data_IF_880403679149
#
_entry.id   IF_880403679149
#
_cell.length_a   1.000
_cell.length_b   1.000
_cell.length_c   1.000
_cell.angle_alpha   90.00
_cell.angle_beta   90.00
_cell.angle_gamma   90.00
#
_symmetry.space_group_name_H-M   'P 1'
#
loop_
_entity.id
_entity.type
_entity.pdbx_description
1 polymer ?
#
# COMPACT_ATOMS: atom_id res chain seq x y z
N UNK A 1 9.91 26.46 8.98
CA UNK A 1 9.13 27.12 7.65
C UNK A 1 7.49 26.22 7.83
N UNK A 2 7.70 24.89 7.51
CA UNK A 2 6.27 24.08 7.35
C UNK A 2 5.70 23.99 8.20
N UNK A 3 6.15 24.02 9.67
CA UNK A 3 5.21 24.33 10.81
C UNK A 3 4.37 25.11 10.57
N UNK A 4 4.56 26.43 10.06
CA UNK A 4 4.19 27.73 9.62
C UNK A 4 2.53 27.22 8.63
N UNK A 5 3.16 26.89 7.65
CA UNK A 5 2.20 26.35 6.66
C UNK A 5 1.16 26.03 7.30
N UNK A 6 1.63 24.71 7.74
CA UNK A 6 0.83 23.97 8.42
C UNK A 6 -0.60 24.56 9.30
N UNK A 7 -0.21 25.20 10.01
CA UNK A 7 -0.78 26.15 10.81
C UNK A 7 -1.78 26.61 10.48
N UNK A 8 -1.08 27.66 9.15
CA UNK A 8 -2.05 29.09 8.21
C UNK A 8 -2.73 28.26 7.04
N UNK A 9 -2.61 26.96 6.56
CA UNK A 9 -3.78 26.73 5.67
C UNK A 9 -4.69 25.68 6.08
N UNK A 10 -5.91 26.33 5.53
CA UNK A 10 -7.11 25.86 5.93
C UNK A 10 -7.52 24.69 4.93
N UNK A 11 -6.27 24.28 4.23
CA UNK A 11 -6.59 23.04 3.18
C UNK A 11 -5.59 22.39 2.89
N UNK A 12 -4.92 21.51 4.21
CA UNK A 12 -4.06 19.92 4.27
C UNK A 12 -4.15 18.88 3.27
N UNK A 13 -3.20 18.57 2.16
CA UNK A 13 -3.20 17.04 2.36
C UNK A 13 -1.55 17.02 2.45
N UNK A 14 -2.18 15.28 2.66
CA UNK A 14 -0.97 14.28 2.54
C UNK A 14 -0.44 13.52 1.43
N UNK A 15 0.44 13.56 0.85
CA UNK A 15 0.80 12.97 -0.15
C UNK A 15 2.31 11.82 0.13
N UNK A 16 1.68 10.60 0.29
CA UNK A 16 2.64 9.23 0.66
C UNK A 16 2.82 8.59 -0.59
N UNK A 17 4.24 7.60 -0.54
CA UNK A 17 4.13 6.48 -1.20
C UNK A 17 5.80 5.63 0.02
N UNK A 18 5.86 4.77 -1.30
CA UNK A 18 6.23 3.26 -0.41
C UNK A 18 7.87 3.83 0.72
N UNK A 19 8.19 4.45 0.72
CA UNK A 19 9.45 5.42 1.68
C UNK A 19 8.31 5.60 3.17
N UNK A 20 7.39 5.71 3.10
CA UNK A 20 6.04 5.91 4.60
C UNK A 20 6.28 4.81 4.99
N UNK A 21 6.53 3.86 4.18
CA UNK A 21 5.91 1.89 4.83
C UNK A 21 7.26 1.61 4.98
N UNK A 22 8.63 1.72 4.81
CA UNK A 22 9.93 1.23 4.66
C UNK A 22 10.57 1.33 6.08
N UNK A 23 10.12 2.24 6.79
CA UNK A 23 10.35 2.24 8.43
C UNK A 23 9.42 1.48 9.18
N UNK A 24 8.26 0.39 8.72
CA UNK A 24 7.72 -0.39 9.15
C UNK A 24 8.08 -1.81 8.57
N UNK A 25 9.15 -1.57 8.20
CA UNK A 25 9.74 -3.44 7.23
C UNK A 25 9.18 -3.52 5.80
N UNK A 26 8.80 -2.69 6.00
CA UNK A 26 7.77 -3.08 3.87
C UNK A 26 8.87 -2.94 3.48
N UNK A 27 9.21 -3.89 1.79
CA UNK A 27 10.46 -3.00 1.06
C UNK A 27 9.81 -2.51 0.27
N UNK A 28 10.52 -2.08 -0.44
CA UNK A 28 10.02 -0.41 -1.68
C UNK A 28 10.13 -1.27 -2.44
N UNK A 29 9.80 -0.66 -3.78
CA UNK A 29 9.68 -1.21 -5.14
C UNK A 29 11.17 -1.19 -5.77
N UNK A 30 12.08 0.24 -5.75
CA UNK A 30 13.24 0.37 -6.37
C UNK A 30 14.32 0.84 -5.76
N UNK A 31 14.24 0.41 -4.36
CA UNK A 31 16.15 0.54 -3.71
C UNK A 31 16.76 -0.77 -4.26
N UNK A 32 18.17 -0.93 -3.50
CA UNK A 32 18.79 -1.87 -4.30
C UNK A 32 18.43 -3.45 -3.69
N UNK A 33 17.32 -2.92 -2.42
CA UNK A 33 17.00 -4.36 -1.61
C UNK A 33 15.46 -4.61 -1.89
N UNK A 34 15.02 -3.58 -3.37
CA UNK A 34 13.64 -3.63 -3.55
C UNK A 34 12.96 -4.37 -4.15
N UNK A 35 11.20 -4.52 -4.47
CA UNK A 35 11.05 -5.69 -5.11
C UNK A 35 11.22 -5.81 -6.61
N UNK A 36 11.47 -4.75 -7.33
CA UNK A 36 12.15 -4.94 -8.90
C UNK A 36 13.63 -5.53 -9.06
N UNK A 37 14.42 -5.57 -8.17
CA UNK A 37 15.95 -5.70 -7.99
C UNK A 37 15.82 -6.94 -8.63
N UNK A 38 15.97 -7.08 -10.11
CA UNK A 38 16.62 -8.03 -11.23
C UNK A 38 15.54 -8.43 -11.13
N UNK A 39 14.25 -8.04 -11.47
CA UNK A 39 13.00 -8.04 -12.05
C UNK A 39 12.11 -7.63 -12.50
N UNK A 40 11.61 -7.07 -14.07
CA UNK A 40 10.83 -6.75 -14.93
C UNK A 40 9.20 -6.43 -14.49
N UNK A 41 8.80 -5.37 -13.86
CA UNK A 41 7.43 -5.05 -12.95
C UNK A 41 6.46 -5.86 -13.90
N UNK A 42 6.48 -5.29 -15.75
CA UNK A 42 5.67 -5.74 -16.34
C UNK A 42 4.97 -7.26 -16.42
N UNK A 43 6.41 -8.13 -16.40
CA UNK A 43 6.29 -9.36 -15.87
C UNK A 43 5.47 -10.56 -15.08
N UNK A 44 5.32 -9.29 -13.94
CA UNK A 44 4.82 -9.72 -12.50
C UNK A 44 3.61 -8.69 -11.86
N UNK A 45 3.47 -7.63 -12.59
CA UNK A 45 2.18 -6.99 -12.11
C UNK A 45 2.36 -5.94 -13.43
N UNK A 46 1.70 -6.80 -14.33
CA UNK A 46 0.17 -6.00 -15.22
C UNK A 46 -0.33 -6.86 -15.32
N UNK A 47 -1.42 -6.73 -16.39
CA UNK A 47 -2.84 -7.26 -17.19
C UNK A 47 -2.33 -8.47 -17.81
N UNK A 48 -1.69 -8.34 -18.56
CA UNK A 48 -0.36 -9.47 -19.42
C UNK A 48 0.17 -10.63 -18.49
N UNK A 49 0.23 -10.29 -17.19
CA UNK A 49 1.29 -10.70 -16.39
C UNK A 49 -0.17 -11.78 -15.47
N UNK A 50 -1.03 -11.00 -15.68
CA UNK A 50 -1.82 -11.72 -15.05
C UNK A 50 -3.09 -12.96 -15.91
N UNK A 51 -2.43 -12.51 -17.17
CA UNK A 51 -3.01 -13.12 -18.31
C UNK A 51 -2.70 -14.50 -18.36
N UNK A 52 -1.28 -14.52 -18.89
CA UNK A 52 -0.25 -15.36 -19.22
C UNK A 52 0.60 -15.52 -18.28
N UNK A 53 1.38 -15.42 -17.55
CA UNK A 53 1.79 -15.82 -16.43
C UNK A 53 1.23 -15.70 -15.47
N UNK A 54 0.15 -16.20 -14.99
CA UNK A 54 -0.58 -16.03 -13.50
C UNK A 54 -0.23 -16.40 -12.35
N UNK A 55 0.40 -17.53 -12.62
CA UNK A 55 1.25 -18.29 -11.31
C UNK A 55 1.69 -17.45 -10.84
N UNK A 56 3.02 -16.45 -11.43
CA UNK A 56 3.97 -15.70 -11.06
C UNK A 56 3.06 -14.65 -10.38
N UNK A 57 2.24 -14.23 -11.10
CA UNK A 57 1.10 -12.71 -10.83
C UNK A 57 0.56 -13.31 -9.22
N UNK A 58 0.24 -14.43 -9.50
CA UNK A 58 -0.32 -14.93 -8.17
C UNK A 58 0.32 -15.10 -6.87
N UNK A 59 1.47 -15.65 -6.80
CA UNK A 59 2.75 -15.86 -6.18
C UNK A 59 3.49 -14.50 -5.80
N UNK A 60 3.43 -13.49 -6.26
CA UNK A 60 3.81 -12.01 -6.48
C UNK A 60 2.72 -11.73 -5.08
N UNK A 61 1.54 -11.46 -5.59
CA UNK A 61 0.65 -11.07 -4.32
C UNK A 61 0.73 -11.23 -3.50
N UNK A 62 0.55 -12.93 -3.17
CA UNK A 62 0.35 -13.90 -2.25
C UNK A 62 1.41 -13.15 -1.44
N UNK A 63 3.07 -13.41 -1.76
CA UNK A 63 4.00 -12.84 -0.61
C UNK A 63 3.93 -11.72 -0.27
N UNK A 64 3.27 -10.75 -1.09
CA UNK A 64 2.80 -9.55 -0.47
C UNK A 64 2.22 -9.33 0.40
N UNK A 65 0.86 -9.84 0.58
CA UNK A 65 -0.05 -9.77 1.24
C UNK A 65 0.33 -10.74 2.98
N UNK A 66 1.13 -12.33 2.58
CA UNK A 66 1.93 -12.55 3.50
C UNK A 66 2.79 -11.80 4.46
N UNK A 67 3.65 -11.01 3.85
CA UNK A 67 4.55 -9.70 4.00
C UNK A 67 4.00 -8.63 5.00
N UNK A 68 2.60 -8.43 4.83
CA UNK A 68 1.96 -7.46 5.45
C UNK A 68 0.92 -8.11 6.98
N UNK A 69 0.68 -9.50 7.10
CA UNK A 69 0.33 -9.98 8.16
C UNK A 69 0.73 -9.38 9.38
N UNK A 70 1.97 -9.07 9.86
CA UNK A 70 2.32 -8.97 10.47
C UNK A 70 3.42 -7.42 11.08
N UNK A 71 3.65 -6.49 9.82
CA UNK A 71 3.41 -5.27 9.84
C UNK A 71 2.61 -4.38 10.28
N UNK A 72 2.85 -3.57 11.27
CA UNK A 72 2.45 -2.32 12.04
C UNK A 72 2.45 -0.97 11.78
N UNK A 73 2.14 0.15 11.59
CA UNK A 73 2.17 1.44 11.35
C UNK A 73 3.18 1.92 12.36
N UNK A 74 4.74 2.50 12.51
CA UNK A 74 5.62 3.02 13.27
C UNK A 74 5.05 4.34 13.33
N UNK A 75 5.53 4.91 13.95
CA UNK A 75 5.45 6.11 14.95
C UNK A 75 4.57 7.35 13.77
N UNK A 76 5.19 7.42 13.03
CA UNK A 76 5.46 8.49 12.17
C UNK A 76 3.57 8.46 11.39
N UNK A 77 3.04 7.45 11.03
CA UNK A 77 1.74 7.25 10.65
C UNK A 77 0.83 7.69 11.84
N UNK A 78 1.15 7.73 13.20
CA UNK A 78 0.36 7.92 13.94
C UNK A 78 0.63 9.68 14.40
N UNK A 79 1.83 9.86 13.77
CA UNK A 79 1.94 11.24 13.70
C UNK A 79 0.66 11.79 12.88
N UNK A 80 0.69 11.73 11.69
CA UNK A 80 0.03 12.12 10.82
C UNK A 80 -1.51 11.83 11.16
N UNK A 81 -2.18 10.67 11.67
CA UNK A 81 -3.68 10.98 12.61
C UNK A 81 -3.56 11.97 13.31
N UNK A 82 -3.26 12.37 14.20
CA UNK A 82 -3.14 13.33 15.10
C UNK A 82 -2.49 14.79 14.19
N UNK A 83 -1.92 14.82 13.49
CA UNK A 83 -2.11 16.26 12.57
C UNK A 83 -3.44 16.33 11.85
N UNK A 84 -4.32 14.92 11.27
CA UNK A 84 -5.33 14.62 11.12
C UNK A 84 -6.69 16.30 11.77
N UNK A 85 -6.16 16.01 13.38
CA UNK A 85 -7.00 16.99 14.36
C UNK A 85 -6.41 18.13 14.36
N UNK A 86 -4.91 18.18 14.81
CA UNK A 86 -4.32 19.47 14.99
C UNK A 86 -4.76 20.81 13.59
N UNK A 87 -4.01 20.30 12.60
CA UNK A 87 -3.69 20.99 11.85
C UNK A 87 -4.79 21.03 10.26
N UNK A 88 -6.06 20.46 10.27
CA UNK A 88 -7.30 20.13 9.57
C UNK A 88 -6.74 19.51 8.32
N UNK A 89 -5.74 18.35 8.42
CA UNK A 89 -5.10 17.85 7.25
C UNK A 89 -6.78 17.14 6.78
N UNK A 90 -7.15 17.41 5.29
CA UNK A 90 -8.20 16.69 4.94
C UNK A 90 -8.27 15.59 4.18
N UNK A 91 -7.37 15.06 3.66
CA UNK A 91 -6.86 13.64 3.32
C UNK A 91 -5.60 13.29 3.33
N UNK A 92 -5.70 12.00 3.19
CA UNK A 92 -4.06 11.64 3.27
C UNK A 92 -4.17 10.61 1.24
N UNK A 93 -3.42 11.22 0.52
CA UNK A 93 -3.33 10.26 -0.95
C UNK A 93 -2.31 10.03 -0.98
N UNK A 94 -2.71 8.18 -1.12
CA UNK A 94 -1.16 7.23 -0.96
C UNK A 94 -1.59 6.48 -2.03
N UNK A 95 0.08 6.55 -2.45
CA UNK A 95 0.34 5.62 -3.78
C UNK A 95 0.43 3.93 -2.81
N UNK A 96 0.35 4.36 -1.26
CA UNK A 96 1.39 2.30 -0.95
C UNK A 96 -0.42 1.69 -0.56
N UNK A 97 -0.24 0.18 -0.85
CA UNK A 97 -1.44 -0.15 -0.92
C UNK A 97 -1.66 -1.60 0.52
N UNK A 98 -0.74 -1.13 1.00
CA UNK A 98 -0.14 -1.88 2.22
C UNK A 98 -1.59 -1.52 3.57
N UNK A 99 -2.19 -0.60 3.51
CA UNK A 99 -3.37 -0.32 4.95
C UNK A 99 -2.97 0.22 5.74
N UNK A 100 -1.46 0.84 5.67
CA UNK A 100 -1.30 1.34 7.37
C UNK A 100 -1.88 2.48 7.62
N UNK A 101 -1.62 3.45 6.72
CA UNK A 101 -2.54 4.99 7.35
C UNK A 101 -4.20 4.47 7.72
N UNK A 102 -4.79 3.64 7.39
CA UNK A 102 -6.29 3.08 7.68
C UNK A 102 -5.96 2.43 9.62
N UNK A 103 -5.12 1.32 9.26
CA UNK A 103 -4.50 1.09 10.66
C UNK A 103 -4.30 1.93 11.47
N UNK A 104 -3.79 2.56 11.11
CA UNK A 104 -2.77 3.92 12.30
C UNK A 104 -3.96 4.93 12.57
N UNK A 105 -5.60 4.86 12.13
CA UNK A 105 -6.38 5.44 12.39
C UNK A 105 -6.95 6.84 11.36
N UNK A 106 -5.67 7.04 10.90
CA UNK A 106 -5.74 7.92 9.87
C UNK A 106 -7.17 7.93 9.06
N UNK A 107 -7.94 9.34 8.89
CA UNK A 107 -9.29 9.16 8.39
C UNK A 107 -9.24 10.28 7.03
N UNK A 108 -10.14 9.52 5.83
CA UNK A 108 -10.33 10.04 4.91
C UNK A 108 -8.99 9.86 3.85
N UNK A 109 -8.46 8.68 4.08
CA UNK A 109 -7.18 7.81 3.28
C UNK A 109 -7.79 7.62 1.44
N UNK A 110 -7.41 8.17 0.82
CA UNK A 110 -7.40 7.47 -0.70
C UNK A 110 -6.29 7.07 -1.29
N UNK A 111 -6.33 5.71 -1.33
CA UNK A 111 -5.03 4.71 -2.09
C UNK A 111 -5.80 4.91 -3.58
N UNK A 112 -4.45 5.57 -4.07
CA UNK A 112 -4.20 5.64 -5.98
C UNK A 112 -4.10 4.81 -6.19
N UNK A 113 -3.62 3.32 -6.07
CA UNK A 113 -3.48 1.84 -6.46
C UNK A 113 -4.38 0.54 -5.87
N UNK A 114 -5.36 1.57 -4.92
CA UNK A 114 -6.22 0.42 -4.23
C UNK A 114 -5.56 -0.26 -3.09
N UNK A 115 -6.02 -1.36 -2.50
CA UNK A 115 -5.70 -1.91 -1.63
C UNK A 115 -5.19 -3.28 -1.64
N UNK A 116 -4.36 -3.74 -0.98
CA UNK A 116 -4.25 -5.93 -0.97
C UNK A 116 -4.85 -6.07 0.20
N UNK A 117 -5.54 -5.49 1.32
CA UNK A 117 -5.71 -5.93 2.73
C UNK A 117 -7.18 -6.98 2.50
N UNK A 118 -8.18 -6.58 1.03
CA UNK A 118 -9.07 -6.92 0.79
C UNK A 118 -9.16 -8.02 0.00
N UNK A 119 -7.68 -8.52 -0.53
CA UNK A 119 -7.64 -9.60 -1.91
C UNK A 119 -8.04 -10.82 -1.18
N UNK A 120 -7.28 -11.11 -0.16
CA UNK A 120 -7.42 -12.67 0.58
C UNK A 120 -8.72 -13.30 0.06
N UNK A 121 -9.81 -12.55 0.46
CA UNK A 121 -11.59 -13.03 0.29
C UNK A 121 -12.07 -13.25 -1.06
N UNK A 122 -11.19 -12.76 -1.96
CA UNK A 122 -11.76 -13.03 -3.45
C UNK A 122 -10.74 -13.84 -4.03
N UNK A 123 -9.47 -13.49 -3.88
CA UNK A 123 -8.43 -14.51 -4.65
C UNK A 123 -8.46 -16.05 -4.52
N UNK A 124 -8.50 -16.81 -3.54
CA UNK A 124 -8.62 -17.85 -3.23
C UNK A 124 -10.29 -18.68 -3.62
N UNK A 125 -11.39 -17.99 -3.03
CA UNK A 125 -12.28 -17.91 -3.93
C UNK A 125 -12.59 -18.17 -5.58
N UNK A 126 -12.03 -17.15 -6.02
CA UNK A 126 -12.17 -16.69 -7.24
C UNK A 126 -11.14 -17.88 -7.96
N UNK A 127 -10.28 -17.78 -7.56
CA UNK A 127 -9.35 -18.84 -8.88
C UNK A 127 -9.46 -20.68 -8.20
N UNK A 128 -9.95 -21.01 -7.08
CA UNK A 128 -10.52 -22.14 -6.77
C UNK A 128 -11.60 -22.44 -7.29
N UNK A 129 -13.03 -21.68 -8.12
CA UNK A 129 -13.72 -21.93 -9.10
C UNK A 129 -13.22 -22.29 -10.50
N UNK A 130 -11.92 -21.41 -10.55
CA UNK A 130 -11.07 -21.67 -11.74
C UNK A 130 -10.76 -23.46 -12.19
N UNK A 131 -10.04 -23.97 -11.30
CA UNK A 131 -8.86 -25.19 -11.30
C UNK A 131 -10.29 -26.29 -11.23
N UNK A 132 -11.05 -25.93 -10.56
CA UNK A 132 -12.10 -27.09 -10.77
C UNK A 132 -13.28 -27.36 -11.74
N UNK A 133 -12.47 -26.50 -13.07
CA UNK A 133 -13.42 -26.55 -14.28
C UNK A 133 -12.49 -27.26 -15.84
N UNK A 134 -11.56 -27.85 -15.31
CA UNK A 134 -10.55 -28.26 -15.89
C UNK A 134 -10.31 -30.06 -15.73
#
# INVERSE_FOLDING_TARGET
MIAKWLKESRYTVIFSGAGMSTESGVPDFRSQSGLWHGKDPQSLASVEAMKYNQKEFIDFYRMRIQTLQNVKPHIGYRILSSWGQQFQVKSIITQNTDGLHEQAGNINVIPLHGTIVNANQKVDHFWSKRSSSS
#
